data_IF_478321816448
#
_entry.id   IF_478321816448
#
_cell.length_a   1.000
_cell.length_b   1.000
_cell.length_c   1.000
_cell.angle_alpha   90.00
_cell.angle_beta   90.00
_cell.angle_gamma   90.00
#
_symmetry.space_group_name_H-M   'P 1'
#
loop_
_entity.id
_entity.type
_entity.pdbx_description
1 polymer ?
#
# COMPACT_ATOMS: atom_id res chain seq x y z
N UNK A 1 8.59 15.27 2.44
CA UNK A 1 8.13 14.30 3.93
C UNK A 1 8.72 14.77 5.14
N UNK A 2 8.03 15.28 6.29
CA UNK A 2 8.77 15.60 7.91
C UNK A 2 7.70 14.59 8.19
N UNK A 3 8.00 13.46 8.62
CA UNK A 3 7.71 12.74 9.52
C UNK A 3 8.84 12.62 10.49
N UNK A 4 8.73 13.46 11.25
CA UNK A 4 9.28 13.07 12.64
C UNK A 4 8.60 11.92 13.39
N UNK A 5 9.03 10.42 12.93
CA UNK A 5 9.15 9.22 13.91
C UNK A 5 10.20 9.84 14.22
N UNK A 6 10.15 10.12 16.27
CA UNK A 6 11.50 9.97 17.10
C UNK A 6 11.29 8.35 17.46
N UNK A 7 12.10 7.95 16.64
CA UNK A 7 12.83 6.63 17.04
C UNK A 7 13.86 6.41 18.00
N UNK A 8 13.78 6.17 19.03
CA UNK A 8 15.25 6.06 19.51
C UNK A 8 16.28 5.75 19.24
N UNK A 9 17.28 6.24 19.26
CA UNK A 9 18.51 5.87 18.59
C UNK A 9 18.21 5.82 17.01
N UNK A 10 17.49 6.11 16.23
CA UNK A 10 17.56 6.33 14.98
C UNK A 10 18.10 7.02 14.18
N UNK A 11 19.16 7.36 13.25
CA UNK A 11 20.03 8.26 12.59
C UNK A 11 19.31 8.40 11.01
N UNK A 12 18.76 9.48 10.61
CA UNK A 12 18.96 9.46 9.21
C UNK A 12 19.89 10.21 9.13
N UNK A 13 20.92 9.21 7.89
CA UNK A 13 21.80 9.88 7.13
C UNK A 13 21.29 10.11 5.46
N UNK A 14 21.21 11.38 4.89
CA UNK A 14 20.83 11.31 3.56
C UNK A 14 22.05 11.42 2.77
N UNK A 15 22.64 10.41 2.22
CA UNK A 15 23.75 9.52 1.61
C UNK A 15 23.84 10.05 0.29
N UNK A 16 24.07 10.69 -0.70
CA UNK A 16 23.70 10.78 -2.33
C UNK A 16 24.69 9.60 -3.06
N UNK A 17 24.73 8.75 -3.23
CA UNK A 17 25.79 7.52 -4.27
C UNK A 17 26.59 7.66 -3.12
N UNK A 18 26.70 7.69 -2.29
CA UNK A 18 27.97 7.58 -1.05
C UNK A 18 28.47 6.43 -0.48
N UNK A 19 29.98 6.31 -0.94
CA UNK A 19 30.44 5.37 -0.17
C UNK A 19 30.25 5.27 1.64
N UNK A 20 29.98 4.74 2.10
CA UNK A 20 29.54 5.37 3.36
C UNK A 20 30.58 3.98 3.75
N UNK A 21 31.46 4.54 4.24
CA UNK A 21 33.04 3.68 5.07
C UNK A 21 32.54 2.61 6.47
N UNK A 22 31.39 2.92 6.82
CA UNK A 22 31.21 2.58 8.10
C UNK A 22 30.50 0.81 7.80
N UNK A 23 30.96 0.36 9.15
CA UNK A 23 30.46 -1.34 9.15
C UNK A 23 29.02 -1.35 9.15
N UNK A 24 28.26 -2.24 8.58
CA UNK A 24 26.95 -2.86 8.91
C UNK A 24 26.43 -4.26 9.15
N UNK A 25 26.21 -4.56 10.16
CA UNK A 25 25.99 -5.81 10.57
C UNK A 25 24.85 -6.14 9.24
N UNK A 26 23.90 -4.94 9.44
CA UNK A 26 22.48 -5.31 7.99
C UNK A 26 22.29 -4.38 7.68
N UNK A 27 22.20 -4.20 6.17
CA UNK A 27 21.99 -3.36 5.35
C UNK A 27 20.48 -3.81 4.37
N UNK A 28 19.29 -3.26 4.59
CA UNK A 28 18.08 -3.34 3.81
C UNK A 28 17.68 -2.23 3.24
N UNK A 29 17.72 -2.74 1.12
CA UNK A 29 16.91 -2.53 0.51
C UNK A 29 15.51 -2.45 0.27
N UNK A 30 14.75 -1.56 0.16
CA UNK A 30 13.65 -1.39 0.40
C UNK A 30 13.23 -0.83 -0.82
N UNK A 31 13.12 -0.77 -1.86
CA UNK A 31 13.02 -0.43 -3.23
C UNK A 31 14.16 -1.22 -4.35
N UNK A 32 13.52 -1.59 -5.48
CA UNK A 32 14.89 -1.96 -6.33
C UNK A 32 15.89 -1.28 -7.04
N UNK A 33 15.52 -0.09 -7.10
CA UNK A 33 16.79 1.09 -7.22
C UNK A 33 17.80 1.03 -6.02
N UNK A 34 17.17 0.45 -4.57
CA UNK A 34 18.59 0.31 -3.76
C UNK A 34 19.59 -0.85 -3.69
N UNK A 35 18.62 -2.21 -4.30
CA UNK A 35 19.83 -3.04 -4.13
C UNK A 35 20.98 -3.13 -4.76
N UNK A 36 21.20 -2.37 -5.51
CA UNK A 36 22.62 -1.82 -6.23
C UNK A 36 22.98 -1.33 -5.53
N UNK A 37 22.75 -0.72 -4.71
CA UNK A 37 23.31 0.67 -3.69
C UNK A 37 23.81 -0.53 -2.29
N UNK A 38 23.12 -1.60 -1.78
CA UNK A 38 23.43 -2.58 -1.42
C UNK A 38 24.69 -3.46 -1.68
N UNK A 39 24.74 -3.97 -2.88
CA UNK A 39 25.76 -4.57 -3.38
C UNK A 39 27.19 -3.99 -3.27
N UNK A 40 26.64 -2.97 -3.50
CA UNK A 40 28.37 -1.94 -3.73
C UNK A 40 29.12 -2.01 -2.33
N UNK A 41 28.30 -2.18 -1.40
CA UNK A 41 28.99 -2.14 -0.12
C UNK A 41 29.84 -3.33 0.22
N UNK A 42 30.88 -2.58 0.79
CA UNK A 42 31.90 -4.21 1.00
C UNK A 42 32.08 -4.19 2.43
N UNK A 43 31.43 -3.48 3.69
CA UNK A 43 31.46 -3.27 4.66
C UNK A 43 30.76 -3.88 5.16
N UNK A 44 29.41 -5.12 4.77
CA UNK A 44 28.43 -5.24 5.34
C UNK A 44 28.15 -7.00 5.61
N UNK A 45 28.04 -7.60 6.05
CA UNK A 45 27.75 -8.98 6.87
C UNK A 45 26.21 -9.29 6.41
N UNK A 46 25.51 -9.11 6.29
CA UNK A 46 24.19 -9.28 6.08
C UNK A 46 23.41 -8.48 4.87
N UNK A 47 22.95 -8.76 3.75
CA UNK A 47 22.09 -7.99 2.74
C UNK A 47 20.84 -8.69 2.41
N UNK A 48 19.88 -7.40 3.01
CA UNK A 48 18.43 -8.16 2.45
C UNK A 48 17.68 -7.36 1.57
N UNK A 49 17.13 -7.63 0.96
CA UNK A 49 15.62 -6.76 0.20
C UNK A 49 14.52 -7.42 0.95
N UNK A 50 13.88 -6.01 1.11
CA UNK A 50 12.51 -6.47 1.49
C UNK A 50 11.39 -5.74 0.16
N UNK A 51 11.07 -7.02 -0.09
CA UNK A 51 10.64 -6.78 -1.49
C UNK A 51 8.74 -6.55 -0.88
N UNK A 52 8.40 -5.32 -1.28
CA UNK A 52 7.11 -4.89 -0.60
C UNK A 52 6.10 -4.76 -1.79
N UNK A 53 6.22 -5.07 -3.05
CA UNK A 53 5.46 -4.92 -4.59
C UNK A 53 6.10 -5.41 -5.04
N UNK A 54 5.25 -6.35 -6.18
CA UNK A 54 5.86 -6.41 -8.12
C UNK A 54 6.02 -5.17 -8.58
N UNK A 55 7.83 -4.43 -8.29
CA UNK A 55 7.38 -3.16 -8.73
C UNK A 55 7.84 -3.15 -9.88
N UNK A 56 8.22 -4.07 -10.80
CA UNK A 56 8.20 -3.83 -12.44
C UNK A 56 7.00 -3.68 -12.77
N UNK A 57 5.51 -3.90 -12.16
CA UNK A 57 4.70 -2.75 -12.37
C UNK A 57 3.93 -2.25 -12.13
N UNK A 58 4.92 -1.27 -11.46
CA UNK A 58 5.10 0.01 -11.45
C UNK A 58 5.06 0.95 -12.91
N UNK A 59 5.99 0.41 -13.72
CA UNK A 59 6.02 0.71 -14.75
C UNK A 59 5.46 0.61 -15.66
N UNK A 60 4.88 0.60 -16.71
CA UNK A 60 4.04 0.54 -18.34
C UNK A 60 4.94 -0.07 -18.72
N UNK A 61 4.32 -1.29 -19.85
CA UNK A 61 5.05 -2.10 -20.79
C UNK A 61 5.27 -1.33 -22.60
N UNK A 62 6.71 -1.74 -22.49
CA UNK A 62 7.11 -0.55 -23.02
C UNK A 62 8.44 0.56 -22.32
N UNK A 63 7.98 0.90 -21.25
CA UNK A 63 8.80 1.94 -20.52
C UNK A 63 10.57 1.70 -20.40
N UNK A 64 10.41 0.59 -21.20
CA UNK A 64 12.37 0.15 -21.49
C UNK A 64 12.81 0.03 -19.85
N UNK A 65 13.88 0.92 -19.53
CA UNK A 65 15.09 0.26 -18.55
C UNK A 65 14.40 0.52 -17.39
N UNK A 66 13.62 1.73 -16.97
CA UNK A 66 13.51 0.79 -15.43
C UNK A 66 12.58 -0.19 -15.07
N UNK A 67 11.71 -0.14 -16.10
CA UNK A 67 11.11 -2.10 -15.54
C UNK A 67 12.08 -2.85 -16.21
N UNK A 68 13.05 -2.80 -16.99
CA UNK A 68 14.08 -4.17 -17.05
C UNK A 68 14.54 -4.24 -15.69
N UNK A 69 14.97 -3.10 -14.88
CA UNK A 69 16.14 -3.05 -13.80
C UNK A 69 15.22 -3.07 -12.95
N UNK A 70 13.91 -3.25 -12.37
CA UNK A 70 13.24 -3.49 -11.68
C UNK A 70 13.08 -5.06 -11.49
N UNK A 71 13.01 -5.57 -12.74
CA UNK A 71 12.30 -6.98 -13.05
C UNK A 71 13.73 -7.99 -12.63
N UNK A 72 15.10 -7.21 -12.84
CA UNK A 72 16.60 -7.65 -13.03
C UNK A 72 16.41 -8.04 -11.35
N UNK A 73 16.30 -7.00 -10.55
CA UNK A 73 16.97 -6.90 -9.10
C UNK A 73 16.51 -8.24 -8.49
N UNK A 74 14.72 -9.19 -8.75
CA UNK A 74 14.59 -10.64 -8.56
C UNK A 74 15.43 -11.16 -8.80
N UNK A 75 16.47 -11.51 -10.09
CA UNK A 75 17.08 -12.34 -10.26
C UNK A 75 18.71 -12.39 -9.97
N UNK A 76 18.81 -11.42 -8.89
CA UNK A 76 20.30 -11.48 -8.30
C UNK A 76 20.78 -12.87 -7.28
N UNK A 77 21.71 -12.54 -7.68
CA UNK A 77 22.51 -14.42 -7.09
C UNK A 77 23.96 -14.07 -6.05
N UNK A 78 23.46 -12.20 -5.56
CA UNK A 78 25.38 -11.93 -5.05
C UNK A 78 24.77 -12.36 -3.57
N UNK A 79 24.11 -13.07 -3.14
CA UNK A 79 24.29 -13.41 -1.91
C UNK A 79 23.11 -11.94 -1.02
N UNK A 80 22.40 -11.88 -1.49
CA UNK A 80 21.09 -10.77 -0.92
C UNK A 80 20.21 -11.80 -0.63
N UNK A 81 19.63 -11.62 0.65
CA UNK A 81 18.56 -12.34 1.28
C UNK A 81 17.28 -12.12 0.68
N UNK A 82 16.05 -12.69 0.30
CA UNK A 82 14.71 -11.76 0.31
C UNK A 82 13.55 -11.87 1.34
N UNK A 83 13.63 -10.61 2.29
CA UNK A 83 12.14 -11.17 2.83
C UNK A 83 10.57 -9.70 2.32
N UNK A 84 9.45 -10.35 2.80
CA UNK A 84 8.31 -9.96 1.88
C UNK A 84 7.00 -9.56 3.06
N UNK A 85 6.55 -9.12 2.99
CA UNK A 85 5.08 -8.88 3.87
C UNK A 85 3.90 -9.33 3.48
N UNK A 86 3.91 -9.94 2.26
CA UNK A 86 2.81 -11.01 2.23
C UNK A 86 3.07 -12.29 1.21
N UNK A 87 2.43 -13.05 1.34
CA UNK A 87 1.82 -14.57 1.04
C UNK A 87 2.05 -14.24 -0.42
N UNK A 88 1.45 -13.61 -1.48
CA UNK A 88 1.47 -13.07 -2.78
C UNK A 88 3.02 -13.27 -3.37
N UNK A 89 3.70 -12.10 -2.28
CA UNK A 89 4.99 -11.92 -3.21
C UNK A 89 5.96 -13.11 -3.14
N UNK A 90 5.68 -13.65 -1.76
CA UNK A 90 6.42 -14.69 -1.40
C UNK A 90 6.38 -15.83 -2.75
N UNK A 91 4.99 -15.99 -2.80
CA UNK A 91 4.74 -16.95 -3.96
C UNK A 91 5.46 -16.58 -5.37
N UNK A 92 5.33 -15.28 -5.85
CA UNK A 92 5.65 -15.49 -7.40
C UNK A 92 7.40 -14.73 -6.95
N UNK A 93 7.96 -14.65 -6.12
CA UNK A 93 9.59 -14.42 -6.10
C UNK A 93 9.74 -16.40 -6.35
N UNK A 94 9.01 -17.24 -5.33
CA UNK A 94 10.01 -18.54 -5.52
C UNK A 94 9.14 -19.22 -7.36
N UNK A 95 8.16 -18.90 -7.13
CA UNK A 95 8.01 -19.58 -8.84
C UNK A 95 8.44 -18.85 -10.17
N UNK A 96 8.57 -17.67 -9.92
CA UNK A 96 9.10 -16.89 -11.34
C UNK A 96 10.43 -16.54 -11.25
N UNK A 97 11.19 -16.35 -10.04
CA UNK A 97 12.44 -15.78 -10.09
C UNK A 97 12.99 -17.36 -9.03
N UNK A 98 12.27 -17.96 -8.53
CA UNK A 98 13.22 -19.34 -8.05
C UNK A 98 13.91 -18.50 -6.63
N UNK A 99 13.41 -17.76 -5.99
CA UNK A 99 14.05 -16.91 -4.42
C UNK A 99 13.28 -17.49 -3.72
N UNK A 100 14.15 -17.88 -2.50
CA UNK A 100 13.15 -18.24 -1.57
C UNK A 100 12.93 -16.74 -0.61
N UNK A 101 12.27 -16.87 -0.05
CA UNK A 101 11.95 -15.47 1.24
C UNK A 101 11.67 -15.45 2.45
N UNK A 102 11.88 -14.77 3.43
CA UNK A 102 10.99 -14.98 4.81
C UNK A 102 10.15 -13.97 4.19
N UNK A 103 8.48 -14.73 4.84
CA UNK A 103 7.57 -13.98 5.45
C UNK A 103 7.42 -13.06 7.15
N UNK A 104 7.13 -12.21 6.36
CA UNK A 104 6.88 -11.57 7.76
C UNK A 104 5.92 -10.37 7.47
N UNK A 105 4.79 -10.71 8.20
CA UNK A 105 3.18 -10.52 8.20
C UNK A 105 3.32 -9.04 8.58
N UNK A 106 2.94 -8.29 7.75
CA UNK A 106 2.17 -6.76 8.14
C UNK A 106 1.12 -6.62 9.25
N UNK A 107 0.92 -5.45 10.48
CA UNK A 107 0.08 -5.35 10.61
C UNK A 107 -0.44 -3.83 11.13
N UNK A 108 -1.50 -3.22 11.78
CA UNK A 108 -1.35 -2.32 12.40
C UNK A 108 -1.09 -1.72 13.27
N UNK A 109 -1.15 -0.92 14.00
CA UNK A 109 -1.50 -0.18 15.00
C UNK A 109 -2.68 0.15 15.41
N UNK A 110 -3.88 -0.70 15.81
CA UNK A 110 -4.83 -0.57 15.91
C UNK A 110 -5.88 0.47 17.02
N UNK A 111 -4.49 1.58 17.75
CA UNK A 111 -4.51 2.18 19.14
C UNK A 111 -4.67 3.49 18.74
N UNK A 112 -4.53 3.62 17.03
CA UNK A 112 -4.56 4.70 15.97
C UNK A 112 -5.61 4.81 15.00
N UNK A 113 -6.94 3.80 15.41
CA UNK A 113 -8.38 3.84 14.28
C UNK A 113 -9.27 3.28 15.52
N UNK A 114 -10.19 4.54 15.84
CA UNK A 114 -11.28 4.11 17.01
C UNK A 114 -11.65 3.49 16.43
N UNK A 115 -12.23 2.31 17.33
CA UNK A 115 -13.56 1.87 17.17
C UNK A 115 -14.91 2.84 17.44
N UNK A 116 -15.57 2.74 16.45
CA UNK A 116 -17.06 3.23 16.06
C UNK A 116 -18.46 1.51 15.81
N UNK A 117 -19.13 2.01 16.71
CA UNK A 117 -20.37 1.19 16.26
C UNK A 117 -21.12 1.86 15.19
N UNK A 118 -21.60 1.39 13.91
CA UNK A 118 -22.54 1.97 12.80
C UNK A 118 -23.56 1.20 13.05
N UNK A 119 -24.77 2.19 12.83
CA UNK A 119 -26.18 2.10 12.99
C UNK A 119 -26.94 1.91 11.45
N UNK A 120 -25.65 2.44 10.60
CA UNK A 120 -26.09 2.83 9.02
C UNK A 120 -27.83 3.80 9.07
N UNK A 121 -27.71 4.54 10.10
CA UNK A 121 -28.70 5.60 9.86
C UNK A 121 -28.24 6.55 9.49
N UNK A 122 -29.39 7.47 8.85
CA UNK A 122 -29.15 8.76 7.93
C UNK A 122 -28.17 8.56 6.40
N UNK A 123 -27.65 9.23 5.85
CA UNK A 123 -26.56 9.13 4.93
C UNK A 123 -25.80 8.39 5.51
N UNK A 124 -25.54 7.41 4.85
CA UNK A 124 -24.35 6.24 4.61
C UNK A 124 -22.88 7.08 3.96
N UNK A 125 -22.11 6.97 4.86
CA UNK A 125 -20.71 7.53 4.54
C UNK A 125 -19.68 6.93 3.87
N UNK A 126 -19.25 7.20 2.55
CA UNK A 126 -18.37 5.96 1.93
C UNK A 126 -16.94 6.86 1.91
N UNK A 127 -16.01 5.71 1.96
CA UNK A 127 -14.86 6.69 2.32
C UNK A 127 -14.17 5.50 0.60
N UNK A 128 -13.42 6.49 0.02
CA UNK A 128 -12.66 6.21 -0.96
C UNK A 128 -11.20 6.41 -0.79
N UNK A 129 -10.00 5.49 -0.92
CA UNK A 129 -8.77 5.64 -0.58
C UNK A 129 -8.08 5.47 -1.81
N UNK A 130 -6.93 6.39 -2.20
CA UNK A 130 -6.02 5.99 -3.30
C UNK A 130 -5.64 7.36 -4.10
N UNK A 131 -4.81 6.98 -5.15
CA UNK A 131 -4.40 8.81 -5.90
C UNK A 131 -4.92 8.32 -7.48
N UNK A 132 -6.00 9.93 -7.49
CA UNK A 132 -6.80 9.76 -8.66
C UNK A 132 -5.99 9.34 -10.31
N UNK A 133 -4.57 9.52 -9.88
CA UNK A 133 -3.80 9.59 -10.87
C UNK A 133 -2.46 8.06 -11.29
N UNK A 134 -2.81 7.47 -10.31
CA UNK A 134 -2.17 5.67 -10.06
C UNK A 134 -2.84 4.96 -10.97
N UNK A 135 -2.85 4.49 -12.03
CA UNK A 135 -3.89 3.90 -12.58
C UNK A 135 -4.70 2.24 -11.93
N UNK A 136 -3.34 1.66 -11.13
CA UNK A 136 -3.37 0.50 -10.37
C UNK A 136 -4.11 1.04 -9.35
N UNK A 137 -4.55 1.97 -8.62
CA UNK A 137 -5.23 2.42 -7.91
C UNK A 137 -6.80 2.26 -8.23
N UNK A 138 -7.16 2.59 -9.54
CA UNK A 138 -8.09 2.43 -10.25
C UNK A 138 -9.40 3.50 -9.38
N UNK A 139 -8.98 4.31 -8.93
CA UNK A 139 -10.39 5.30 -8.50
C UNK A 139 -11.04 5.63 -9.22
N UNK A 140 -10.77 5.44 -10.57
CA UNK A 140 -11.79 6.47 -11.83
C UNK A 140 -13.32 5.03 -11.57
N UNK A 141 -12.16 3.55 -11.45
CA UNK A 141 -13.96 3.10 -11.12
C UNK A 141 -14.48 2.84 -9.85
N UNK A 142 -14.33 3.66 -8.75
CA UNK A 142 -14.92 3.40 -7.81
C UNK A 142 -15.98 5.10 -7.50
N UNK A 143 -15.53 6.08 -8.92
CA UNK A 143 -16.17 7.02 -8.96
C UNK A 143 -17.34 6.99 -9.88
N UNK A 144 -17.00 6.21 -10.79
CA UNK A 144 -18.10 5.80 -11.97
C UNK A 144 -19.46 5.38 -11.18
N UNK A 145 -19.45 4.25 -10.14
CA UNK A 145 -20.26 3.56 -9.32
C UNK A 145 -20.91 4.97 -8.52
N UNK A 146 -19.86 5.39 -7.66
CA UNK A 146 -20.42 6.55 -6.97
C UNK A 146 -21.23 7.39 -7.32
N UNK A 147 -20.87 8.00 -8.61
CA UNK A 147 -21.54 9.16 -9.26
C UNK A 147 -23.24 8.41 -9.99
N UNK A 148 -23.72 7.28 -9.33
CA UNK A 148 -24.25 7.05 -9.82
C UNK A 148 -25.63 6.86 -8.80
N UNK A 149 -25.34 6.69 -6.87
CA UNK A 149 -25.79 6.51 -6.31
C UNK A 149 -26.28 7.92 -5.88
N UNK A 150 -27.35 7.79 -5.18
CA UNK A 150 -28.46 9.01 -4.63
C UNK A 150 -27.23 10.01 -3.92
N UNK A 151 -27.61 11.07 -3.71
CA UNK A 151 -26.80 12.02 -3.22
C UNK A 151 -28.03 12.36 -2.03
N UNK A 152 -28.92 11.97 -1.89
CA UNK A 152 -29.76 12.26 -0.30
C UNK A 152 -29.59 11.01 0.31
N UNK A 153 -28.83 9.73 -0.07
CA UNK A 153 -28.41 8.19 1.13
C UNK A 153 -27.07 8.42 1.68
N UNK A 154 -26.14 8.92 0.24
CA UNK A 154 -24.47 8.78 0.53
C UNK A 154 -24.23 9.97 -0.03
N UNK A 155 -23.30 10.30 1.67
CA UNK A 155 -22.10 11.40 1.54
C UNK A 155 -20.72 10.29 1.13
N UNK A 156 -19.86 11.51 0.27
CA UNK A 156 -18.44 10.78 -0.19
C UNK A 156 -17.54 11.37 0.66
N UNK A 157 -16.64 10.55 0.74
CA UNK A 157 -14.89 11.00 1.53
C UNK A 157 -14.17 10.67 0.48
N UNK A 158 -13.03 11.45 0.47
CA UNK A 158 -12.22 11.43 -0.71
C UNK A 158 -10.81 10.93 0.12
N UNK A 159 -10.17 10.17 0.54
CA UNK A 159 -8.95 10.22 1.20
C UNK A 159 -7.60 10.24 -0.05
N UNK A 160 -6.82 11.16 -0.22
CA UNK A 160 -5.42 10.95 -1.25
C UNK A 160 -3.89 11.91 -0.79
N UNK A 161 -2.92 10.79 -0.79
CA UNK A 161 -1.70 11.80 -0.13
C UNK A 161 -1.30 12.56 -1.53
N UNK A 162 -1.47 12.14 -2.50
CA UNK A 162 -0.77 13.49 -3.68
C UNK A 162 -1.38 13.95 -4.51
N UNK A 163 -2.39 13.93 -4.55
CA UNK A 163 -3.44 14.59 -6.23
C UNK A 163 -4.35 14.74 -5.82
N UNK A 164 -5.40 15.71 -5.84
CA UNK A 164 -6.71 16.26 -5.72
C UNK A 164 -7.59 15.01 -6.29
N UNK A 165 -9.08 15.18 -6.04
CA UNK A 165 -9.82 14.64 -7.14
C UNK A 165 -10.02 15.30 -8.31
N UNK A 166 -10.61 14.38 -9.63
CA UNK A 166 -10.42 14.83 -10.72
C UNK A 166 -12.43 15.71 -10.75
N UNK A 167 -12.57 16.51 -11.55
CA UNK A 167 -13.14 17.33 -11.74
C UNK A 167 -14.82 16.44 -11.86
N UNK A 168 -14.74 15.50 -12.36
CA UNK A 168 -15.78 14.33 -12.50
C UNK A 168 -16.08 13.67 -11.09
N UNK A 169 -15.25 13.39 -10.26
CA UNK A 169 -15.61 12.86 -9.08
C UNK A 169 -16.30 13.13 -7.90
N UNK A 170 -17.32 13.12 -7.70
CA UNK A 170 -18.19 13.71 -6.68
C UNK A 170 -17.86 13.37 -5.34
N UNK A 171 -17.57 14.21 -4.66
CA UNK A 171 -16.75 14.38 -3.46
C UNK A 171 -17.45 15.32 -2.51
N UNK A 172 -17.53 14.72 -1.47
CA UNK A 172 -18.98 15.77 -0.38
C UNK A 172 -17.55 16.27 0.53
N UNK A 173 -16.38 15.41 1.02
CA UNK A 173 -15.62 16.00 1.57
C UNK A 173 -13.85 15.52 1.31
N UNK A 174 -12.83 15.72 1.12
CA UNK A 174 -11.46 15.47 1.02
C UNK A 174 -10.51 15.73 1.92
N UNK A 175 -10.06 14.85 2.01
CA UNK A 175 -8.90 14.79 2.91
C UNK A 175 -7.35 14.73 1.90
N UNK A 176 -6.48 15.64 2.39
CA UNK A 176 -5.47 15.53 1.33
C UNK A 176 -4.13 15.72 2.50
N UNK A 177 -3.12 14.88 2.18
CA UNK A 177 -2.03 15.23 3.36
C UNK A 177 -1.94 14.77 4.69
N UNK A 178 -3.09 14.76 5.24
CA UNK A 178 -3.45 14.19 6.71
C UNK A 178 -2.29 13.62 7.62
N UNK A 179 -2.19 14.11 8.46
CA UNK A 179 -1.10 13.16 9.43
C UNK A 179 -1.32 11.69 10.32
N UNK A 180 -0.75 10.68 10.03
CA UNK A 180 -1.02 9.47 10.02
C UNK A 180 -1.94 9.22 11.55
N UNK A 181 -1.62 10.13 11.95
CA UNK A 181 -2.83 10.30 13.25
C UNK A 181 -4.04 10.37 13.65
N UNK A 182 -4.81 10.95 12.47
CA UNK A 182 -5.75 11.71 12.05
C UNK A 182 -6.05 10.96 11.13
N UNK A 183 -5.84 9.70 9.97
CA UNK A 183 -6.19 8.67 9.28
C UNK A 183 -7.20 7.93 9.83
N UNK A 184 -7.08 7.64 11.24
CA UNK A 184 -7.72 6.53 11.85
C UNK A 184 -8.99 7.35 12.05
N UNK A 185 -9.37 8.69 12.32
CA UNK A 185 -10.57 9.40 12.67
C UNK A 185 -11.23 9.50 11.27
N UNK A 186 -10.36 9.62 10.31
CA UNK A 186 -11.33 9.81 8.87
C UNK A 186 -11.78 8.27 8.66
N UNK A 187 -11.21 7.08 8.51
CA UNK A 187 -12.12 5.85 9.04
C UNK A 187 -13.22 5.51 9.37
N UNK A 188 -13.00 6.23 10.89
CA UNK A 188 -14.14 5.84 12.03
C UNK A 188 -15.10 6.70 11.35
N UNK A 189 -14.82 7.85 10.89
CA UNK A 189 -15.89 8.68 10.32
C UNK A 189 -16.90 8.56 9.51
N UNK A 190 -16.45 7.30 8.07
CA UNK A 190 -17.02 6.52 7.31
C UNK A 190 -18.09 5.25 7.82
N UNK A 191 -18.50 4.74 7.30
CA UNK A 191 -19.39 3.23 7.48
C UNK A 191 -18.73 2.43 6.55
N UNK A 192 -18.60 2.74 5.22
CA UNK A 192 -17.77 2.00 4.03
C UNK A 192 -17.03 2.33 3.24
N UNK A 193 -15.66 1.54 3.03
CA UNK A 193 -14.89 1.74 2.36
C UNK A 193 -15.08 1.10 0.72
N UNK A 194 -14.61 2.15 -0.25
CA UNK A 194 -14.79 1.19 -1.39
C UNK A 194 -13.54 1.33 -1.72
N UNK A 195 -12.52 0.81 -2.32
CA UNK A 195 -11.19 -0.10 -2.71
C UNK A 195 -11.22 -0.99 -4.09
N UNK A 196 -10.80 0.07 -5.09
CA UNK A 196 -10.93 -0.46 -6.64
C UNK A 196 -9.45 -1.26 -7.03
N UNK A 197 -8.03 -1.04 -6.04
CA UNK A 197 -7.07 -0.87 -6.40
C UNK A 197 -6.81 -2.45 -6.99
N UNK A 198 -6.05 -2.47 -8.06
CA UNK A 198 -5.93 -3.80 -8.68
C UNK A 198 -4.72 -4.49 -8.51
N UNK A 199 -3.95 -3.62 -8.13
CA UNK A 199 -2.39 -4.04 -7.81
C UNK A 199 -1.78 -3.66 -6.53
N UNK A 200 -1.97 -4.60 -5.58
CA UNK A 200 -1.01 -4.13 -4.12
C UNK A 200 -0.88 -5.23 -3.61
N UNK A 201 0.22 -5.21 -2.79
CA UNK A 201 1.31 -6.54 -2.12
C UNK A 201 0.03 -6.62 -0.59
N UNK A 202 -0.17 -5.92 0.05
CA UNK A 202 -1.19 -6.25 1.26
C UNK A 202 -2.13 -5.49 1.55
N UNK A 203 -2.26 -4.05 1.00
CA UNK A 203 -4.02 -2.99 0.92
C UNK A 203 -4.20 -2.89 2.11
N UNK A 204 -3.36 -1.91 3.30
CA UNK A 204 -3.58 -1.36 4.25
C UNK A 204 -5.41 -0.84 4.93
N UNK A 205 -5.40 -0.34 3.93
CA UNK A 205 -6.91 0.49 3.71
C UNK A 205 -8.37 -0.24 4.71
N UNK A 206 -8.66 -1.81 4.06
CA UNK A 206 -9.31 -2.80 4.72
C UNK A 206 -9.05 -2.88 6.04
N UNK A 207 -8.11 -3.28 6.17
CA UNK A 207 -7.94 -3.68 7.64
C UNK A 207 -7.95 -2.02 8.55
N UNK A 208 -7.36 -1.46 8.38
CA UNK A 208 -8.42 0.23 8.93
C UNK A 208 -9.34 0.19 8.86
N UNK A 209 -10.12 -0.01 7.88
CA UNK A 209 -11.66 0.18 8.18
C UNK A 209 -12.03 -0.59 9.03
N UNK A 210 -11.78 -2.02 8.36
CA UNK A 210 -12.55 -2.99 9.96
C UNK A 210 -11.75 -2.94 11.52
N UNK A 211 -10.84 -2.66 11.33
CA UNK A 211 -10.20 -1.65 12.63
C UNK A 211 -11.49 -0.37 13.45
N UNK A 212 -11.70 -0.08 12.29
CA UNK A 212 -12.85 1.30 13.04
C UNK A 212 -14.16 0.59 13.19
N UNK A 213 -14.25 -0.64 12.99
CA UNK A 213 -15.95 -1.69 12.71
C UNK A 213 -16.68 -1.09 11.04
N UNK A 214 -16.23 -0.49 10.42
CA UNK A 214 -16.47 -0.16 8.91
C UNK A 214 -16.35 -1.66 8.17
N UNK A 215 -17.31 -1.48 7.30
CA UNK A 215 -17.39 -2.43 5.60
C UNK A 215 -16.37 -2.35 4.98
N UNK A 216 -15.78 -3.33 4.11
CA UNK A 216 -14.86 -2.79 2.95
C UNK A 216 -15.98 -3.54 1.71
N UNK A 217 -16.00 -2.87 0.58
CA UNK A 217 -16.42 -3.63 -0.84
C UNK A 217 -14.57 -2.88 -1.40
N UNK A 218 -14.54 -3.63 -2.16
CA UNK A 218 -12.90 -4.43 -2.61
C UNK A 218 -13.05 -4.73 -3.55
N UNK A 219 -11.93 -4.93 -4.47
CA UNK A 219 -11.44 -5.62 -5.85
C UNK A 219 -10.64 -6.35 -5.25
N UNK A 220 -10.80 -7.85 -4.96
CA UNK A 220 -9.80 -8.97 -4.47
C UNK A 220 -8.79 -9.00 -5.79
N UNK A 221 -7.38 -8.94 -5.01
CA UNK A 221 -5.87 -8.57 -5.36
C UNK A 221 -5.04 -9.74 -4.91
N UNK A 222 -3.80 -10.12 -5.05
CA UNK A 222 -2.89 -10.58 -4.19
C UNK A 222 -2.35 -9.84 -2.85
N UNK A 223 -2.59 -8.58 -2.54
CA UNK A 223 -2.01 -8.38 -1.71
C UNK A 223 -3.40 -8.79 -0.57
N UNK A 224 -4.90 -8.27 -0.42
CA UNK A 224 -5.79 -8.19 0.40
C UNK A 224 -6.45 -9.51 0.59
N UNK A 225 -6.41 -10.85 -0.73
CA UNK A 225 -7.24 -12.14 -0.33
C UNK A 225 -6.10 -12.99 0.90
N UNK A 226 -5.38 -12.34 1.11
CA UNK A 226 -4.63 -13.12 2.27
C UNK A 226 -5.55 -12.96 3.85
N UNK A 227 -6.37 -11.69 3.62
CA UNK A 227 -7.19 -11.81 5.21
C UNK A 227 -8.23 -11.52 4.77
N UNK A 228 -9.17 -11.12 3.56
CA UNK A 228 -10.01 -10.96 3.22
C UNK A 228 -10.73 -11.75 2.74
N UNK A 229 -12.24 -12.39 3.17
CA UNK A 229 -13.12 -13.34 2.45
C UNK A 229 -14.43 -12.47 2.11
N UNK A 230 -14.39 -12.93 0.99
CA UNK A 230 -15.76 -12.41 0.58
C UNK A 230 -17.51 -12.75 1.28
N UNK A 231 -17.71 -11.97 1.85
CA UNK A 231 -19.39 -12.18 2.46
C UNK A 231 -19.24 -12.61 4.00
N UNK A 232 -17.91 -12.54 4.72
CA UNK A 232 -17.51 -12.65 5.83
C UNK A 232 -16.74 -11.31 6.27
N UNK A 233 -15.87 -11.63 6.02
CA UNK A 233 -14.92 -9.65 6.78
C UNK A 233 -15.35 -8.62 5.44
N UNK A 234 -15.60 -8.74 4.20
CA UNK A 234 -15.50 -7.86 3.47
C UNK A 234 -16.47 -8.03 1.95
N UNK A 235 -16.74 -7.26 0.85
CA UNK A 235 -17.22 -7.62 -0.07
C UNK A 235 -16.40 -7.65 -0.90
N UNK A 236 -16.72 -8.67 -1.89
CA UNK A 236 -15.74 -8.33 -3.15
C UNK A 236 -16.71 -8.07 -4.40
N UNK A 237 -16.36 -6.88 -4.78
CA UNK A 237 -16.59 -6.57 -6.29
C UNK A 237 -15.82 -7.14 -7.19
N UNK A 238 -16.45 -7.23 -8.58
CA UNK A 238 -16.12 -7.74 -9.88
C UNK A 238 -15.74 -6.60 -10.74
N UNK A 239 -14.79 -6.66 -11.16
CA UNK A 239 -14.54 -5.60 -12.13
C UNK A 239 -15.36 -5.80 -13.53
N UNK A 240 -15.96 -5.12 -14.12
CA UNK A 240 -16.76 -5.40 -15.60
C UNK A 240 -17.51 -4.58 -15.68
#
# INVERSE_FOLDING_TARGET
YKYRYELPGFNIIIAHKTKIKAFFDTQVATLWSTVDVIKKQANVRNRLYFVQNFETDFYEPGTGEPRFLANASYCDQSGVQYITMSLWCQRWLKDIFHKESRYVSNGIDISLYPYRERDFTGKIKILVEGDSKSEYKNTDEAFRIINKLDPEKFEISYLSYRKEPKDWYRVDRFYNRISPEKVGEVYASCDILIKTSILESFSYPPLEMMATGGVSVVVPNGGNVEYLKDGYNCLFYKQG
#
